data_IF_841877974756
#
_entry.id   IF_841877974756
#
_cell.length_a   1.000
_cell.length_b   1.000
_cell.length_c   1.000
_cell.angle_alpha   90.00
_cell.angle_beta   90.00
_cell.angle_gamma   90.00
#
_symmetry.space_group_name_H-M   'P 1'
#
loop_
_entity.id
_entity.type
_entity.pdbx_description
1 polymer ?
#
# COMPACT_ATOMS: atom_id res chain seq x y z
N UNK A 1 28.39 -6.12 -48.07
CA UNK A 1 27.98 -5.18 -46.56
C UNK A 1 26.53 -5.16 -46.02
N UNK A 2 25.92 -5.59 -46.62
CA UNK A 2 24.28 -5.83 -45.99
C UNK A 2 24.36 -6.63 -45.00
N UNK A 3 24.80 -8.11 -45.85
CA UNK A 3 24.77 -9.43 -45.02
C UNK A 3 25.46 -9.29 -43.81
N UNK A 4 26.71 -8.94 -43.66
CA UNK A 4 27.48 -8.89 -42.84
C UNK A 4 27.17 -8.35 -41.67
N UNK A 5 26.20 -6.70 -41.80
CA UNK A 5 25.93 -6.40 -40.97
C UNK A 5 24.44 -6.68 -40.16
N UNK A 6 23.74 -7.15 -41.20
CA UNK A 6 22.96 -8.34 -40.45
C UNK A 6 23.13 -9.53 -39.77
N UNK A 7 24.49 -10.18 -39.88
CA UNK A 7 25.22 -11.56 -39.20
C UNK A 7 25.75 -10.58 -38.10
N UNK A 8 26.38 -9.55 -38.00
CA UNK A 8 26.89 -8.49 -37.01
C UNK A 8 25.73 -8.10 -35.67
N UNK A 9 24.34 -7.63 -36.34
CA UNK A 9 23.38 -7.67 -35.72
C UNK A 9 22.99 -8.63 -35.21
N UNK A 10 22.53 -9.74 -35.86
CA UNK A 10 22.33 -11.19 -35.21
C UNK A 10 23.18 -11.90 -33.72
N UNK A 11 24.48 -12.08 -33.88
CA UNK A 11 25.62 -11.96 -33.14
C UNK A 11 25.47 -11.10 -31.66
N UNK A 12 25.12 -9.97 -32.00
CA UNK A 12 24.97 -8.59 -30.52
C UNK A 12 23.63 -8.62 -30.23
N UNK A 13 22.78 -9.28 -31.08
CA UNK A 13 21.18 -9.31 -30.59
C UNK A 13 21.39 -10.87 -29.87
N UNK A 14 21.97 -12.33 -29.59
CA UNK A 14 22.39 -13.08 -29.65
C UNK A 14 23.34 -12.64 -28.07
N UNK A 15 24.12 -12.00 -28.23
CA UNK A 15 25.06 -11.80 -26.95
C UNK A 15 24.45 -10.96 -25.84
N UNK A 16 23.41 -9.97 -26.78
CA UNK A 16 22.09 -9.12 -25.29
C UNK A 16 21.65 -10.03 -24.91
N UNK A 17 20.57 -11.25 -25.55
CA UNK A 17 20.08 -12.36 -25.32
C UNK A 17 20.82 -13.40 -24.50
N UNK A 18 21.14 -13.07 -22.63
CA UNK A 18 22.34 -13.72 -21.66
C UNK A 18 20.74 -14.30 -21.21
N UNK A 19 20.65 -15.37 -21.31
CA UNK A 19 19.83 -16.73 -20.84
C UNK A 19 20.16 -16.26 -19.29
N UNK A 20 19.07 -15.70 -18.65
CA UNK A 20 19.86 -15.38 -17.17
C UNK A 20 19.09 -17.17 -16.36
N UNK A 21 20.70 -17.52 -16.05
CA UNK A 21 21.26 -18.94 -15.39
C UNK A 21 20.46 -18.48 -14.16
N UNK A 22 20.41 -19.53 -13.59
CA UNK A 22 19.72 -19.41 -11.67
C UNK A 22 20.88 -19.16 -11.46
N UNK A 23 22.10 -20.09 -11.72
CA UNK A 23 23.38 -19.20 -10.94
C UNK A 23 23.82 -18.02 -11.19
N UNK A 24 23.49 -17.15 -11.89
CA UNK A 24 23.55 -15.74 -12.30
C UNK A 24 22.52 -14.94 -11.27
N UNK A 25 21.23 -15.59 -10.49
CA UNK A 25 20.54 -14.98 -9.61
C UNK A 25 21.12 -15.28 -7.86
N UNK A 26 22.08 -16.31 -8.45
CA UNK A 26 22.29 -16.66 -6.81
C UNK A 26 23.38 -15.66 -6.69
N UNK A 27 24.00 -15.34 -7.42
CA UNK A 27 25.44 -14.36 -7.39
C UNK A 27 25.16 -12.99 -7.33
N UNK A 28 23.87 -12.64 -7.20
CA UNK A 28 23.52 -10.80 -7.56
C UNK A 28 24.19 -9.96 -6.02
N UNK A 29 25.05 -9.38 -6.13
CA UNK A 29 25.33 -8.14 -5.80
C UNK A 29 23.70 -7.29 -4.89
N UNK A 30 23.99 -6.90 -3.85
CA UNK A 30 22.57 -6.12 -3.33
C UNK A 30 22.32 -4.67 -4.37
N UNK A 31 23.13 -4.13 -5.15
CA UNK A 31 23.04 -3.16 -6.14
C UNK A 31 22.05 -3.76 -7.42
N UNK A 32 22.72 -5.13 -7.88
CA UNK A 32 21.72 -5.99 -8.73
C UNK A 32 20.44 -6.40 -8.40
N UNK A 33 20.58 -6.94 -7.08
CA UNK A 33 19.12 -7.21 -6.68
C UNK A 33 18.44 -6.32 -6.34
N UNK A 34 18.35 -5.06 -5.60
CA UNK A 34 17.78 -3.47 -5.66
C UNK A 34 17.71 -3.13 -7.54
N UNK A 35 18.02 -3.15 -8.73
CA UNK A 35 17.80 -2.98 -9.57
C UNK A 35 16.89 -3.73 -10.54
N UNK A 36 16.56 -5.25 -9.85
CA UNK A 36 15.81 -5.75 -10.30
C UNK A 36 14.44 -5.66 -9.47
N UNK A 37 14.32 -5.37 -8.38
CA UNK A 37 13.04 -4.97 -7.54
C UNK A 37 12.42 -3.55 -7.94
N UNK A 38 13.58 -2.60 -8.43
CA UNK A 38 12.77 -1.62 -9.27
C UNK A 38 12.53 -1.94 -10.80
N UNK A 39 13.02 -2.83 -11.15
CA UNK A 39 12.29 -3.04 -12.93
C UNK A 39 10.78 -3.52 -12.53
N UNK A 40 10.74 -4.54 -11.21
CA UNK A 40 9.38 -5.02 -10.75
C UNK A 40 8.67 -4.21 -11.07
N UNK A 41 9.02 -2.95 -10.15
CA UNK A 41 8.20 -2.12 -9.89
C UNK A 41 7.49 -0.91 -11.11
N UNK A 42 8.45 -1.14 -11.66
CA UNK A 42 8.31 -0.31 -13.01
C UNK A 42 7.02 -0.15 -13.94
N UNK A 43 6.38 1.03 -13.99
CA UNK A 43 5.20 1.35 -14.72
C UNK A 43 4.17 0.18 -14.64
N UNK A 44 3.66 -0.13 -12.99
CA UNK A 44 2.92 -1.46 -13.25
C UNK A 44 1.86 -1.86 -13.28
N UNK A 45 1.32 -0.46 -13.95
CA UNK A 45 0.15 -0.88 -15.15
C UNK A 45 -0.03 -0.97 -15.81
N UNK A 46 1.38 -1.04 -16.94
CA UNK A 46 1.41 -1.68 -18.17
C UNK A 46 2.09 -3.00 -18.04
N UNK A 47 1.80 -4.07 -19.29
CA UNK A 47 2.61 -5.13 -19.27
C UNK A 47 4.03 -4.94 -19.30
N UNK A 48 4.77 -5.89 -18.32
CA UNK A 48 6.18 -5.81 -18.48
C UNK A 48 7.14 -5.64 -19.32
N UNK A 49 7.16 -4.37 -19.45
CA UNK A 49 8.86 -3.88 -20.06
C UNK A 49 10.34 -4.56 -20.37
N UNK A 50 10.18 -5.74 -19.43
CA UNK A 50 11.38 -6.00 -19.67
C UNK A 50 11.46 -7.60 -19.90
N UNK A 51 11.91 -8.07 -20.80
CA UNK A 51 11.83 -9.33 -20.92
C UNK A 51 12.36 -10.46 -20.29
N UNK A 52 13.56 -9.98 -19.60
CA UNK A 52 14.10 -10.76 -18.89
C UNK A 52 13.07 -11.22 -17.34
N UNK A 53 12.08 -10.05 -17.24
CA UNK A 53 11.71 -10.83 -15.77
C UNK A 53 9.97 -11.44 -16.75
N UNK A 54 9.74 -10.89 -17.90
CA UNK A 54 9.01 -11.30 -18.94
C UNK A 54 9.05 -13.25 -18.82
N UNK A 55 10.17 -13.40 -19.26
CA UNK A 55 10.84 -15.00 -19.46
C UNK A 55 10.98 -16.17 -18.28
N UNK A 56 11.23 -15.00 -17.39
CA UNK A 56 11.24 -15.70 -15.91
C UNK A 56 10.01 -15.89 -15.51
N UNK A 57 8.99 -14.68 -15.64
CA UNK A 57 7.97 -15.77 -15.10
C UNK A 57 6.83 -16.16 -15.83
N UNK A 58 7.16 -16.25 -17.34
CA UNK A 58 6.48 -17.34 -18.07
C UNK A 58 7.10 -18.90 -17.84
N UNK A 59 8.18 -18.65 -17.79
CA UNK A 59 8.78 -20.02 -17.49
C UNK A 59 8.90 -20.52 -16.20
N UNK A 60 8.49 -19.95 -14.79
CA UNK A 60 8.24 -20.13 -13.86
C UNK A 60 7.06 -21.24 -13.56
N UNK A 61 7.11 -22.51 -13.18
CA UNK A 61 5.71 -23.09 -12.55
C UNK A 61 5.70 -23.02 -11.05
N UNK A 62 4.75 -22.62 -10.66
CA UNK A 62 4.48 -22.43 -9.13
C UNK A 62 4.37 -24.04 -8.63
N UNK A 63 3.12 -24.45 -8.59
CA UNK A 63 2.73 -25.99 -8.25
C UNK A 63 3.82 -26.74 -8.85
N UNK A 64 5.25 -27.02 -9.91
CA UNK A 64 6.03 -27.84 -9.53
C UNK A 64 7.23 -27.82 -8.67
N UNK A 65 7.34 -26.15 -8.05
CA UNK A 65 8.20 -25.73 -7.47
C UNK A 65 8.01 -25.51 -5.65
N UNK A 66 6.95 -26.29 -5.33
CA UNK A 66 6.18 -26.29 -4.08
C UNK A 66 7.76 -26.27 -2.98
N UNK A 67 8.61 -27.56 -3.35
CA UNK A 67 9.55 -27.52 -2.44
C UNK A 67 10.36 -26.75 -2.12
N UNK A 68 10.28 -25.71 -2.86
CA UNK A 68 11.58 -24.04 -2.89
C UNK A 68 10.97 -23.39 -1.69
N UNK A 69 9.75 -23.74 -1.26
CA UNK A 69 9.37 -22.85 -0.27
C UNK A 69 9.32 -23.31 1.65
N UNK A 70 9.69 -22.74 2.64
CA UNK A 70 9.81 -23.58 3.45
C UNK A 70 8.27 -23.64 4.48
N UNK A 71 7.26 -22.95 3.84
CA UNK A 71 6.02 -23.69 4.58
C UNK A 71 5.39 -24.13 2.58
N UNK A 72 5.42 -25.09 2.59
CA UNK A 72 4.21 -25.87 1.74
C UNK A 72 2.90 -25.78 1.59
N UNK A 73 2.16 -25.69 2.83
CA UNK A 73 0.96 -25.60 2.65
C UNK A 73 0.23 -24.15 2.10
N UNK A 74 1.54 -23.21 2.72
CA UNK A 74 0.65 -21.54 1.81
C UNK A 74 0.31 -21.94 0.12
N UNK A 75 1.86 -22.18 -0.52
CA UNK A 75 1.56 -22.57 -1.51
C UNK A 75 0.58 -23.65 -2.31
N UNK A 76 0.10 -24.47 -1.31
CA UNK A 76 -0.75 -24.96 -1.85
C UNK A 76 -2.24 -24.68 -1.34
N UNK A 77 -2.36 -23.72 -0.27
CA UNK A 77 -3.25 -22.81 -0.57
C UNK A 77 -3.54 -21.61 -1.66
N UNK A 78 -2.42 -21.17 -2.18
CA UNK A 78 -2.41 -19.79 -2.54
C UNK A 78 -2.91 -20.65 -4.56
N UNK A 79 -2.42 -21.86 -4.58
CA UNK A 79 -2.97 -22.66 -5.87
C UNK A 79 -4.37 -22.93 -5.90
N UNK A 80 -4.85 -23.02 -4.79
CA UNK A 80 -6.21 -23.66 -4.64
C UNK A 80 -7.07 -22.28 -4.69
N UNK A 81 -6.44 -21.32 -4.26
CA UNK A 81 -7.10 -20.07 -4.56
C UNK A 81 -7.08 -19.49 -5.77
N UNK A 82 -6.09 -19.76 -6.67
CA UNK A 82 -5.92 -19.48 -8.28
C UNK A 82 -6.66 -20.05 -8.80
N UNK A 83 -7.08 -21.39 -8.77
CA UNK A 83 -7.98 -21.94 -9.43
C UNK A 83 -9.94 -21.36 -9.05
N UNK A 84 -10.11 -20.90 -8.03
CA UNK A 84 -11.44 -20.24 -7.76
C UNK A 84 -11.35 -18.77 -8.33
N UNK A 85 -10.25 -18.72 -8.39
CA UNK A 85 -9.90 -16.58 -9.36
C UNK A 85 -9.46 -15.55 -7.91
N UNK A 86 -8.53 -14.84 -8.53
CA UNK A 86 -8.48 -13.81 -7.25
C UNK A 86 -8.86 -12.52 -8.05
N UNK A 87 -8.50 -11.33 -7.23
CA UNK A 87 -9.01 -10.13 -7.82
C UNK A 87 -8.12 -9.57 -9.44
N UNK A 88 -8.97 -9.42 -10.39
CA UNK A 88 -8.65 -9.26 -11.80
C UNK A 88 -7.68 -8.23 -11.86
N UNK A 89 -7.02 -8.26 -13.13
CA UNK A 89 -5.76 -7.08 -13.83
C UNK A 89 -6.54 -6.00 -13.74
N UNK A 90 -6.17 -4.90 -13.35
CA UNK A 90 -6.86 -3.71 -13.87
C UNK A 90 -8.19 -3.16 -13.34
N UNK A 91 -8.33 -4.05 -11.79
CA UNK A 91 -9.57 -3.96 -10.75
C UNK A 91 -8.31 -2.98 -10.00
N UNK A 92 -9.68 -2.57 -8.90
CA UNK A 92 -8.93 -1.58 -7.82
C UNK A 92 -8.45 -2.35 -6.40
N UNK A 93 -7.48 -2.48 -6.07
CA UNK A 93 -7.17 -3.52 -4.73
C UNK A 93 -7.11 -2.41 -3.67
N UNK A 94 -7.86 -2.78 -2.52
CA UNK A 94 -7.62 -1.89 -1.45
C UNK A 94 -7.71 -3.22 -0.11
N UNK A 95 -7.18 -3.10 0.83
CA UNK A 95 -6.42 -4.08 1.76
C UNK A 95 -8.13 -3.85 3.01
N UNK A 96 -8.62 -3.26 2.85
CA UNK A 96 -9.96 -2.89 3.65
C UNK A 96 -11.30 -3.91 3.19
N UNK A 97 -10.94 -4.94 2.13
CA UNK A 97 -11.96 -6.10 1.47
C UNK A 97 -11.32 -7.19 2.18
N UNK A 98 -12.42 -7.99 2.94
CA UNK A 98 -11.87 -9.05 3.64
C UNK A 98 -11.16 -10.10 2.42
N UNK A 99 -12.10 -10.49 1.27
CA UNK A 99 -11.63 -11.04 0.13
C UNK A 99 -10.23 -10.74 -0.10
N UNK A 100 -9.98 -9.21 -0.54
CA UNK A 100 -8.57 -9.19 -0.91
C UNK A 100 -7.43 -9.01 -0.33
N UNK A 101 -7.73 -9.03 1.04
CA UNK A 101 -6.74 -9.35 2.32
C UNK A 101 -6.55 -10.08 2.18
N UNK A 102 -7.45 -11.51 2.32
CA UNK A 102 -7.27 -12.99 2.23
C UNK A 102 -6.08 -13.18 1.38
N UNK A 103 -6.55 -12.83 0.31
CA UNK A 103 -5.65 -13.38 -1.26
C UNK A 103 -4.62 -12.06 -1.02
N UNK A 104 -4.05 -10.79 -0.75
CA UNK A 104 -2.99 -10.09 -0.96
C UNK A 104 -1.74 -10.78 0.39
N UNK A 105 -2.74 -11.15 1.32
CA UNK A 105 -1.86 -11.77 2.77
C UNK A 105 -1.23 -12.97 2.14
N UNK A 106 -2.09 -13.72 1.76
CA UNK A 106 -1.54 -14.96 0.80
C UNK A 106 -0.39 -15.56 -0.25
N UNK A 107 -0.48 -14.10 -0.93
CA UNK A 107 0.68 -13.66 -2.07
C UNK A 107 1.80 -13.26 -0.96
N UNK A 108 1.98 -12.88 -0.05
CA UNK A 108 2.84 -12.22 0.83
C UNK A 108 3.80 -13.20 1.21
N UNK A 109 2.70 -13.99 2.17
CA UNK A 109 3.08 -15.46 2.21
C UNK A 109 3.88 -16.12 1.26
N UNK A 110 3.80 -16.26 -0.02
CA UNK A 110 3.91 -17.47 -0.71
C UNK A 110 5.43 -16.13 -0.70
N UNK A 111 5.62 -15.18 -0.94
CA UNK A 111 6.92 -14.44 -1.42
C UNK A 111 7.70 -14.32 0.15
N UNK A 112 7.53 -14.25 1.18
CA UNK A 112 7.99 -14.60 2.37
C UNK A 112 8.67 -15.93 2.90
N UNK A 113 7.84 -16.84 2.23
CA UNK A 113 7.96 -18.45 2.58
C UNK A 113 9.00 -18.90 1.55
N UNK A 114 9.73 -17.87 0.26
CA UNK A 114 10.84 -18.63 -0.68
C UNK A 114 11.92 -18.44 0.42
N UNK A 115 12.22 -20.08 0.15
CA UNK A 115 13.60 -20.69 0.38
C UNK A 115 14.93 -19.26 0.76
N UNK A 116 15.31 -18.91 -0.68
CA UNK A 116 16.22 -17.92 -0.85
C UNK A 116 15.42 -16.97 -2.07
N UNK A 117 16.85 -15.71 -2.22
CA UNK A 117 16.52 -15.18 -2.98
C UNK A 117 16.04 -15.16 -4.08
N UNK A 118 16.90 -16.09 -5.13
CA UNK A 118 16.53 -16.68 -6.36
C UNK A 118 14.82 -17.31 -6.67
N UNK A 119 14.13 -18.01 -5.41
CA UNK A 119 12.59 -18.06 -5.73
C UNK A 119 12.11 -17.03 -5.20
N UNK A 120 11.97 -16.88 -4.60
CA UNK A 120 11.80 -14.87 -4.17
C UNK A 120 11.49 -14.43 -5.72
N UNK A 121 12.61 -14.17 -5.86
CA UNK A 121 12.79 -13.55 -7.41
C UNK A 121 11.87 -14.19 -8.64
N UNK A 122 11.84 -15.21 -9.05
CA UNK A 122 10.73 -16.01 -9.94
C UNK A 122 9.75 -15.64 -9.29
N UNK A 123 9.54 -16.25 -8.08
CA UNK A 123 7.67 -15.88 -8.21
C UNK A 123 7.33 -14.47 -8.05
N UNK A 124 7.39 -13.59 -7.70
CA UNK A 124 7.50 -12.18 -7.82
C UNK A 124 7.74 -12.15 -9.40
N UNK A 125 8.31 -11.94 -10.40
CA UNK A 125 8.50 -11.88 -12.09
C UNK A 125 7.11 -12.87 -12.17
N UNK A 126 6.31 -14.34 -11.73
CA UNK A 126 5.10 -15.01 -12.22
C UNK A 126 4.47 -13.90 -11.32
N UNK A 127 4.09 -13.27 -10.49
CA UNK A 127 3.17 -12.56 -9.48
C UNK A 127 2.77 -11.68 -10.57
N UNK A 128 4.02 -10.29 -11.23
CA UNK A 128 4.42 -9.28 -11.93
C UNK A 128 3.29 -9.22 -13.27
N UNK A 129 3.29 -10.69 -14.30
CA UNK A 129 2.65 -11.41 -14.59
C UNK A 129 0.98 -11.43 -14.97
N UNK A 130 0.66 -12.44 -13.66
CA UNK A 130 -0.73 -12.91 -13.40
C UNK A 130 -1.39 -12.32 -12.96
N UNK A 131 -1.07 -11.83 -11.61
CA UNK A 131 -1.66 -10.95 -10.83
C UNK A 131 -1.88 -9.67 -10.74
N UNK A 132 -3.32 -8.97 -9.91
CA UNK A 132 -3.27 -7.63 -9.68
C UNK A 132 -2.45 -6.63 -9.77
N UNK A 133 -2.56 -5.68 -9.90
CA UNK A 133 -0.62 -4.81 -10.08
C UNK A 133 -0.81 -4.37 -8.88
N UNK A 134 -2.07 -3.79 -8.09
CA UNK A 134 -1.75 -2.61 -6.88
C UNK A 134 -1.81 -4.57 -5.79
N UNK A 135 -2.27 -5.57 -5.94
CA UNK A 135 -1.26 -6.57 -5.19
C UNK A 135 -0.91 -6.83 -5.05
N UNK A 136 -0.15 -7.08 -5.77
CA UNK A 136 1.32 -7.45 -6.62
C UNK A 136 2.31 -6.45 -6.06
N UNK A 137 2.35 -5.00 -5.91
CA UNK A 137 3.06 -4.20 -5.53
C UNK A 137 2.95 -4.60 -3.71
N UNK A 138 1.62 -3.91 -3.60
CA UNK A 138 1.41 -4.37 -2.06
C UNK A 138 2.18 -5.53 -1.14
N UNK A 139 1.68 -6.76 -2.20
CA UNK A 139 2.47 -8.12 -1.22
C UNK A 139 4.15 -7.76 -1.75
N UNK A 140 5.00 -7.16 -2.63
CA UNK A 140 5.91 -7.24 -2.65
C UNK A 140 7.25 -6.49 -1.85
N UNK A 141 6.60 -4.89 -1.38
CA UNK A 141 6.50 -3.86 -0.31
C UNK A 141 6.99 -4.88 0.71
N UNK A 142 5.54 -5.05 1.58
CA UNK A 142 6.01 -5.61 2.13
C UNK A 142 6.60 -6.96 2.43
N UNK A 143 6.97 -7.99 1.88
CA UNK A 143 7.55 -8.69 1.61
C UNK A 143 9.14 -8.54 1.48
N UNK A 144 9.54 -7.79 0.81
CA UNK A 144 11.02 -6.95 0.63
C UNK A 144 11.47 -6.39 1.98
N UNK A 145 10.32 -5.34 2.38
CA UNK A 145 10.93 -5.25 4.10
C UNK A 145 10.89 -6.10 5.09
N UNK A 146 10.50 -7.10 5.13
CA UNK A 146 10.22 -8.18 6.61
C UNK A 146 11.65 -9.21 5.87
N UNK A 147 11.87 -9.87 4.66
CA UNK A 147 12.55 -10.64 4.36
C UNK A 147 14.04 -10.62 4.90
N UNK A 148 14.80 -11.56 5.65
CA UNK A 148 16.16 -10.82 5.74
C UNK A 148 17.03 -11.00 4.52
N UNK A 149 17.20 -11.76 3.32
CA UNK A 149 17.99 -11.56 2.42
C UNK A 149 17.68 -10.27 1.54
N UNK A 150 16.92 -9.25 1.92
CA UNK A 150 16.65 -8.15 0.81
C UNK A 150 16.62 -7.18 2.02
N UNK A 151 17.23 -6.76 3.35
CA UNK A 151 17.94 -5.90 3.74
C UNK A 151 19.14 -4.80 3.44
N UNK A 152 18.98 -3.96 3.04
CA UNK A 152 19.47 -2.73 2.46
C UNK A 152 19.23 -2.78 1.41
N UNK A 153 18.12 -3.22 0.92
CA UNK A 153 17.16 -2.55 -0.49
C UNK A 153 16.59 -1.62 -0.50
N UNK A 154 16.59 -0.53 -1.19
CA UNK A 154 15.67 0.81 -0.65
C UNK A 154 14.53 0.45 -2.12
N UNK A 155 13.08 0.43 -1.21
CA UNK A 155 12.37 0.70 -1.94
C UNK A 155 11.87 1.84 -2.60
N UNK A 156 11.32 2.01 -3.90
CA UNK A 156 10.66 3.28 -4.38
C UNK A 156 9.59 3.82 -3.73
N UNK A 157 9.58 4.94 -3.72
CA UNK A 157 8.62 5.70 -2.53
C UNK A 157 7.39 5.65 -3.27
N UNK A 158 6.01 5.42 -2.97
CA UNK A 158 4.97 4.62 -3.30
C UNK A 158 4.45 6.13 -4.42
N UNK A 159 4.74 7.42 -4.17
CA UNK A 159 3.82 8.18 -5.23
C UNK A 159 4.70 7.76 -6.69
N UNK A 160 5.99 7.47 -6.91
CA UNK A 160 6.32 6.94 -7.99
C UNK A 160 5.82 5.43 -8.86
N UNK A 161 5.79 4.73 -7.97
CA UNK A 161 5.01 3.58 -8.53
C UNK A 161 3.65 3.52 -8.75
N UNK A 162 3.11 4.41 -8.14
CA UNK A 162 1.41 4.06 -8.32
C UNK A 162 0.69 5.81 -7.32
N UNK A 163 1.11 6.58 -9.04
CA UNK A 163 0.61 8.39 -8.40
C UNK A 163 -0.61 8.65 -8.29
N UNK A 164 -1.91 7.69 -8.72
CA UNK A 164 -3.40 8.10 -8.42
C UNK A 164 -3.48 8.25 -7.05
N UNK A 165 -3.71 8.15 -6.03
CA UNK A 165 -3.53 8.22 -4.77
C UNK A 165 -2.66 9.18 -4.34
N UNK A 166 -1.81 10.23 -4.94
CA UNK A 166 -1.12 11.19 -4.54
C UNK A 166 -0.93 12.59 -5.56
N UNK A 167 -1.80 12.18 -6.54
CA UNK A 167 -2.15 13.38 -7.51
C UNK A 167 -3.43 13.68 -8.03
N UNK A 168 -3.99 15.10 -7.97
CA UNK A 168 -5.24 15.04 -8.35
C UNK A 168 -4.90 15.28 -9.71
N UNK A 169 -6.58 14.72 -9.53
CA UNK A 169 -7.45 13.97 -10.80
C UNK A 169 -7.45 15.05 -11.97
N UNK A 170 -7.08 16.31 -12.23
CA UNK A 170 -7.23 17.45 -12.86
C UNK A 170 -5.47 17.32 -13.76
N UNK A 171 -4.94 17.41 -12.95
CA UNK A 171 -3.31 17.25 -13.29
C UNK A 171 -3.16 15.87 -13.92
N UNK A 172 -3.43 14.93 -13.36
CA UNK A 172 -3.88 13.01 -14.02
C UNK A 172 -3.88 13.28 -15.25
N UNK A 173 -5.61 13.84 -15.69
CA UNK A 173 -5.76 14.01 -17.08
C UNK A 173 -5.37 15.18 -18.27
N UNK A 174 -4.24 15.95 -17.58
CA UNK A 174 -3.57 16.96 -17.83
C UNK A 174 -2.25 15.92 -18.93
N UNK A 175 -1.93 15.38 -17.97
CA UNK A 175 -1.14 14.25 -18.12
C UNK A 175 -1.28 13.45 -19.78
N UNK A 176 -2.33 12.61 -19.07
CA UNK A 176 -2.98 12.35 -20.56
C UNK A 176 -3.37 12.69 -21.96
N UNK A 177 -3.84 13.47 -21.74
CA UNK A 177 -3.68 14.80 -23.11
C UNK A 177 -2.42 15.00 -23.59
N UNK A 178 -1.29 15.11 -22.94
CA UNK A 178 -0.14 15.76 -23.00
C UNK A 178 0.58 14.23 -24.22
N UNK A 179 0.06 13.22 -23.27
CA UNK A 179 0.25 11.75 -23.68
C UNK A 179 -0.08 11.42 -24.97
N UNK A 180 -1.56 11.52 -25.29
CA UNK A 180 -2.50 11.48 -26.46
C UNK A 180 -2.09 12.69 -27.28
N UNK A 181 -1.76 14.06 -26.73
CA UNK A 181 -1.05 14.93 -28.18
C UNK A 181 0.34 14.61 -28.31
N UNK A 182 1.08 13.93 -27.75
CA UNK A 182 2.30 13.64 -27.94
C UNK A 182 2.82 14.91 -28.06
N UNK A 183 3.01 15.89 -27.62
CA UNK A 183 3.42 17.16 -27.76
C UNK A 183 2.77 18.09 -26.40
N UNK A 184 3.03 19.17 -26.55
CA UNK A 184 2.77 20.43 -25.91
C UNK A 184 1.12 21.14 -26.09
N UNK A 185 0.58 21.34 -24.98
CA UNK A 185 -0.69 22.30 -25.70
C UNK A 185 -0.43 23.68 -26.31
N UNK A 186 -1.11 24.25 -26.42
CA UNK A 186 -1.11 25.78 -26.98
C UNK A 186 0.03 26.61 -25.69
N UNK A 187 0.28 27.37 -26.70
CA UNK A 187 1.25 28.26 -25.30
C UNK A 187 0.47 28.67 -24.32
N UNK A 188 -0.89 29.59 -24.36
CA UNK A 188 -1.57 30.76 -23.47
C UNK A 188 -1.89 28.90 -22.66
N UNK A 189 -2.31 27.90 -22.79
CA UNK A 189 -2.83 27.01 -21.98
C UNK A 189 -1.48 26.08 -20.79
N UNK A 190 -0.44 25.83 -21.53
CA UNK A 190 0.53 26.00 -21.26
C UNK A 190 1.24 26.64 -19.72
N UNK A 191 1.12 27.88 -20.20
CA UNK A 191 1.13 28.91 -19.43
C UNK A 191 0.49 29.21 -17.73
N UNK A 192 -1.10 29.04 -18.68
CA UNK A 192 -2.05 29.03 -17.52
C UNK A 192 -2.06 27.54 -16.30
N UNK A 193 -1.66 26.72 -17.05
CA UNK A 193 -1.58 25.15 -16.17
C UNK A 193 -0.28 25.50 -15.78
N UNK A 194 0.83 26.01 -15.55
CA UNK A 194 1.90 25.71 -15.46
C UNK A 194 2.98 24.45 -16.22
N UNK A 195 2.95 24.06 -16.90
CA UNK A 195 2.96 22.84 -18.01
C UNK A 195 4.32 23.54 -19.04
N UNK A 196 5.64 22.81 -18.49
CA UNK A 196 6.75 23.11 -19.04
C UNK A 196 7.28 22.05 -19.38
N UNK A 197 8.26 21.93 -20.77
CA UNK A 197 9.23 21.20 -21.29
C UNK A 197 10.07 21.25 -21.16
N UNK A 198 11.26 20.11 -20.31
CA UNK A 198 12.87 20.06 -19.94
C UNK A 198 13.78 19.82 -21.42
N UNK A 199 14.64 20.23 -21.22
CA UNK A 199 15.79 20.11 -22.19
C UNK A 199 16.12 18.44 -22.57
N UNK A 200 15.64 17.60 -21.06
CA UNK A 200 15.79 16.18 -21.57
C UNK A 200 14.54 15.49 -22.01
N UNK A 201 13.22 16.33 -22.40
CA UNK A 201 12.00 15.96 -23.13
C UNK A 201 11.43 15.46 -22.19
N UNK A 202 11.43 15.91 -20.94
CA UNK A 202 10.28 15.58 -19.88
C UNK A 202 9.45 16.59 -19.67
N UNK A 203 8.51 16.56 -19.68
CA UNK A 203 7.05 16.99 -19.22
C UNK A 203 6.69 17.47 -17.61
N UNK A 204 6.70 18.62 -17.27
CA UNK A 204 6.82 18.97 -15.76
C UNK A 204 5.06 19.73 -16.05
N UNK A 205 4.31 19.42 -15.24
CA UNK A 205 2.84 19.91 -14.99
C UNK A 205 2.58 20.43 -13.36
N UNK A 206 2.34 21.90 -13.39
CA UNK A 206 2.77 22.19 -11.80
C UNK A 206 1.17 22.05 -11.30
N UNK A 207 1.21 21.35 -9.89
CA UNK A 207 -0.15 21.38 -9.47
C UNK A 207 -0.46 22.15 -8.99
N UNK A 208 -1.86 22.60 -8.30
CA UNK A 208 -2.25 23.34 -7.35
C UNK A 208 -3.22 22.89 -6.56
N UNK A 209 -3.17 22.71 -5.38
CA UNK A 209 -3.36 21.63 -4.10
C UNK A 209 -4.73 22.52 -3.78
N UNK A 210 -4.53 24.04 -3.82
CA UNK A 210 -5.71 24.98 -3.05
C UNK A 210 -6.55 25.28 -4.55
N UNK A 211 -7.31 25.12 -4.54
CA UNK A 211 -9.14 25.34 -5.78
C UNK A 211 -9.96 25.99 -5.08
N UNK A 212 -10.26 27.64 -5.23
CA UNK A 212 -11.08 27.96 -4.65
C UNK A 212 -13.16 27.11 -4.82
N UNK A 213 -12.59 26.91 -6.27
CA UNK A 213 -14.19 26.26 -7.02
C UNK A 213 -14.80 25.01 -5.77
N UNK A 214 -13.66 24.20 -5.30
CA UNK A 214 -14.24 23.04 -4.73
C UNK A 214 -13.63 23.13 -3.00
N UNK A 215 -13.45 24.19 -2.53
CA UNK A 215 -13.39 24.73 -1.16
C UNK A 215 -14.40 23.95 -0.46
N UNK A 216 -14.53 22.86 0.43
CA UNK A 216 -15.81 22.66 1.21
C UNK A 216 -16.24 23.07 2.43
N UNK A 217 -14.78 23.18 2.76
CA UNK A 217 -14.55 24.45 4.40
C UNK A 217 -13.41 24.80 4.76
N UNK A 218 -13.25 25.13 5.83
CA UNK A 218 -12.25 26.27 6.24
C UNK A 218 -10.62 24.98 6.59
N UNK A 219 -11.03 23.32 6.71
CA UNK A 219 -9.83 22.91 7.08
C UNK A 219 -8.93 22.62 5.71
N UNK A 220 -9.52 22.91 4.75
CA UNK A 220 -9.19 23.12 3.14
C UNK A 220 -7.76 23.47 3.29
N UNK A 221 -7.41 25.04 3.89
CA UNK A 221 -6.20 25.49 4.04
C UNK A 221 -5.15 24.88 4.97
N UNK A 222 -5.32 23.49 5.28
CA UNK A 222 -4.28 22.78 5.71
C UNK A 222 -4.00 21.29 4.54
N UNK A 223 -4.41 21.83 3.46
CA UNK A 223 -4.61 20.87 2.14
C UNK A 223 -2.99 20.36 1.87
N UNK A 224 -2.25 22.02 2.04
CA UNK A 224 -0.48 21.65 1.73
C UNK A 224 0.30 20.59 2.63
N UNK A 225 -0.73 20.41 4.13
CA UNK A 225 -0.31 19.17 4.95
C UNK A 225 -0.15 17.97 4.62
N UNK A 226 -2.37 18.43 4.39
CA UNK A 226 -2.63 16.96 4.66
C UNK A 226 -2.32 15.95 3.10
N UNK A 227 -2.32 16.77 2.54
CA UNK A 227 -2.07 16.60 0.61
C UNK A 227 -0.40 16.33 0.34
N UNK A 228 0.49 16.42 1.33
CA UNK A 228 1.83 16.50 1.51
C UNK A 228 2.22 15.31 1.18
N UNK A 229 2.74 14.85 -0.08
CA UNK A 229 3.01 13.54 -0.61
C UNK A 229 4.13 13.01 0.79
N UNK A 230 4.96 13.66 1.24
CA UNK A 230 5.80 12.44 2.27
C UNK A 230 5.26 12.39 3.50
N UNK A 231 4.13 13.25 4.33
CA UNK A 231 3.60 13.05 4.95
C UNK A 231 2.43 11.04 4.75
N UNK A 232 1.83 11.55 3.51
CA UNK A 232 1.24 10.46 2.83
C UNK A 232 1.96 8.98 2.95
N UNK A 233 3.04 9.28 2.79
CA UNK A 233 4.38 8.39 2.06
C UNK A 233 4.38 7.64 3.42
N UNK A 234 5.07 8.39 4.82
CA UNK A 234 4.96 7.67 6.07
C UNK A 234 4.54 7.45 6.78
N UNK A 235 3.30 7.29 6.56
CA UNK A 235 1.90 6.97 6.80
C UNK A 235 1.72 5.80 6.11
N UNK A 236 2.02 5.36 4.68
CA UNK A 236 2.53 4.11 3.90
C UNK A 236 3.34 3.67 4.65
N UNK A 237 4.81 3.87 4.75
CA UNK A 237 5.62 2.85 5.08
C UNK A 237 5.63 2.43 6.77
N UNK A 238 5.01 3.53 7.71
CA UNK A 238 4.80 3.04 8.89
C UNK A 238 3.66 1.43 9.06
N UNK A 239 2.80 1.70 7.91
CA UNK A 239 1.78 0.56 7.37
C UNK A 239 2.50 -0.65 7.21
N UNK A 240 3.23 -0.47 6.18
CA UNK A 240 4.14 -1.51 5.53
C UNK A 240 4.45 -2.17 6.69
N UNK A 241 5.55 -1.69 7.14
CA UNK A 241 6.68 -2.40 8.61
C UNK A 241 5.97 -2.51 9.55
N UNK A 242 4.62 -2.60 10.21
CA UNK A 242 3.58 -2.86 10.82
C UNK A 242 2.22 -3.34 10.38
N UNK A 243 2.22 -4.10 9.35
CA UNK A 243 0.27 -4.44 8.81
C UNK A 243 -0.45 -5.13 9.95
N UNK A 244 -1.55 -4.68 10.13
CA UNK A 244 -2.02 -4.83 11.42
C UNK A 244 -2.41 -6.41 11.63
N UNK A 245 -2.94 -6.85 9.80
CA UNK A 245 -2.90 -8.32 9.64
C UNK A 245 -1.59 -8.88 9.94
N UNK A 246 -0.42 -8.88 9.61
CA UNK A 246 0.30 -9.77 10.26
C UNK A 246 1.04 -10.38 11.81
N UNK A 247 0.94 -11.22 11.84
CA UNK A 247 0.89 -12.48 13.14
C UNK A 247 2.46 -11.74 13.45
N UNK A 248 2.36 -11.60 15.28
CA UNK A 248 3.68 -11.91 15.99
C UNK A 248 5.17 -12.56 15.06
N UNK A 249 4.41 -13.93 14.79
CA UNK A 249 5.33 -14.99 14.38
C UNK A 249 6.55 -14.42 13.15
N UNK A 250 6.12 -13.68 12.72
CA UNK A 250 6.54 -12.64 11.61
C UNK A 250 7.55 -11.81 11.82
N UNK A 251 6.95 -10.93 12.70
CA UNK A 251 8.29 -9.62 13.44
C UNK A 251 9.62 -9.96 14.33
N UNK A 252 10.45 -9.70 13.50
CA UNK A 252 11.72 -10.41 14.76
C UNK A 252 11.72 -9.18 15.52
N UNK A 253 11.95 -8.16 15.44
CA UNK A 253 12.29 -6.98 16.64
C UNK A 253 11.66 -6.45 17.25
N UNK A 254 10.61 -6.40 17.64
CA UNK A 254 9.86 -5.43 18.63
C UNK A 254 8.66 -5.63 18.72
N UNK A 255 8.44 -7.38 19.08
CA UNK A 255 7.03 -8.03 18.79
C UNK A 255 6.46 -7.75 20.09
N UNK A 256 6.80 -7.80 21.28
CA UNK A 256 6.74 -6.87 23.02
C UNK A 256 6.23 -5.66 22.84
N UNK A 257 6.55 -4.75 21.66
CA UNK A 257 6.70 -3.15 22.28
C UNK A 257 5.64 -2.74 21.22
N UNK A 258 4.32 -3.55 19.80
CA UNK A 258 4.25 -2.96 18.48
C UNK A 258 2.86 -2.03 19.18
N UNK A 259 2.25 -2.45 20.22
CA UNK A 259 1.24 -1.26 20.46
C UNK A 259 1.68 -0.36 21.02
N UNK A 260 2.74 -0.36 21.87
CA UNK A 260 3.44 0.76 22.50
C UNK A 260 3.73 1.74 21.32
N UNK A 261 4.42 1.67 20.09
CA UNK A 261 4.84 2.21 19.35
C UNK A 261 3.92 2.59 18.20
N UNK A 262 2.18 1.77 18.20
CA UNK A 262 1.35 2.34 17.84
C UNK A 262 0.80 3.65 18.26
N UNK A 263 0.75 3.58 19.24
CA UNK A 263 -0.09 4.78 20.52
C UNK A 263 1.03 5.98 20.08
N UNK A 264 2.58 5.61 20.12
CA UNK A 264 3.35 6.92 20.30
C UNK A 264 3.02 7.40 18.62
N UNK A 265 3.11 6.77 18.09
CA UNK A 265 3.16 7.24 16.12
C UNK A 265 1.81 8.13 15.81
N UNK A 266 0.52 7.42 16.71
CA UNK A 266 -0.48 8.18 16.17
C UNK A 266 -0.44 9.50 17.22
N UNK A 267 0.15 9.01 18.38
CA UNK A 267 0.10 10.38 19.39
C UNK A 267 0.80 11.65 18.31
N UNK A 268 2.09 10.87 18.10
CA UNK A 268 2.91 12.31 16.99
C UNK A 268 2.45 12.58 15.90
N UNK A 269 1.41 12.16 15.32
CA UNK A 269 0.92 12.38 13.96
C UNK A 269 -0.60 12.99 14.50
N UNK A 270 -0.80 12.99 15.43
CA UNK A 270 -2.13 14.01 16.13
C UNK A 270 -1.43 15.20 16.26
N UNK A 271 -0.54 15.22 17.22
CA UNK A 271 0.28 16.73 17.74
C UNK A 271 1.21 16.98 16.76
N UNK A 272 1.36 16.87 15.89
CA UNK A 272 2.15 17.68 14.33
C UNK A 272 0.74 18.46 13.65
N UNK A 273 -0.32 17.77 13.45
CA UNK A 273 -1.21 18.15 12.85
C UNK A 273 -2.15 18.99 13.81
N UNK A 274 -2.34 18.80 15.09
CA UNK A 274 -2.74 19.91 15.92
C UNK A 274 -1.55 21.08 16.32
N UNK A 275 -0.36 21.19 15.62
CA UNK A 275 0.62 22.46 15.45
C UNK A 275 0.04 23.05 14.50
N UNK A 276 -0.31 22.34 13.04
CA UNK A 276 -0.43 22.46 12.05
C UNK A 276 -2.21 23.79 11.79
N UNK A 277 -2.99 23.13 12.57
CA UNK A 277 -3.98 23.37 12.69
C UNK A 277 -4.04 25.11 13.79
N UNK A 278 -3.19 24.95 14.92
CA UNK A 278 -3.19 26.32 15.67
C UNK A 278 -2.65 27.50 14.74
N UNK A 279 -1.52 26.98 14.12
CA UNK A 279 -1.00 28.15 13.07
C UNK A 279 -1.84 28.49 11.93
N UNK A 280 -2.85 27.67 11.87
CA UNK A 280 -3.82 28.66 10.75
C UNK A 280 -5.04 28.69 11.53
N UNK A 281 -5.31 29.13 12.86
CA UNK A 281 -6.38 29.37 13.53
C UNK A 281 -7.55 28.89 13.29
N UNK A 282 -7.56 27.38 13.60
CA UNK A 282 -8.06 26.41 13.13
C UNK A 282 -8.72 25.83 14.92
N UNK A 283 -8.06 25.72 15.66
CA UNK A 283 -8.28 25.10 16.70
C UNK A 283 -7.95 24.03 17.18
N UNK A 284 -8.43 23.24 18.28
CA UNK A 284 -8.76 21.89 18.81
C UNK A 284 -9.00 20.83 17.54
N UNK A 285 -8.76 19.95 17.68
CA UNK A 285 -9.64 19.04 17.19
C UNK A 285 -10.92 18.28 17.96
N UNK A 286 -11.73 18.29 17.07
CA UNK A 286 -13.41 18.21 17.32
C UNK A 286 -13.24 16.60 17.53
N UNK A 287 -13.78 16.35 18.69
CA UNK A 287 -14.22 14.61 18.79
C UNK A 287 -15.17 14.24 17.89
N UNK A 288 -15.25 12.86 17.32
CA UNK A 288 -16.12 12.45 16.91
C UNK A 288 -16.98 11.71 17.14
N UNK A 289 -18.22 11.95 16.91
CA UNK A 289 -19.81 11.42 17.71
C UNK A 289 -20.55 10.40 16.67
N UNK A 290 -20.89 9.61 16.67
CA UNK A 290 -21.82 8.76 15.60
C UNK A 290 -22.73 8.93 15.63
N UNK A 291 -23.73 9.61 17.30
CA UNK A 291 -25.02 10.28 16.30
C UNK A 291 -25.23 11.77 16.14
N UNK A 292 -23.79 12.39 15.87
CA UNK A 292 -24.40 13.68 15.27
C UNK A 292 -23.69 13.55 13.93
N UNK A 293 -23.96 14.74 13.21
CA UNK A 293 -23.77 14.88 11.61
C UNK A 293 -22.03 15.45 12.30
N UNK A 294 -21.55 14.73 10.79
CA UNK A 294 -19.65 15.18 10.88
C UNK A 294 -20.06 17.09 10.08
N UNK A 295 -19.85 17.93 10.72
CA UNK A 295 -19.87 19.19 9.96
C UNK A 295 -19.10 19.32 8.79
N UNK A 296 -17.95 19.00 9.04
CA UNK A 296 -16.73 19.14 8.05
C UNK A 296 -16.57 18.10 6.84
N UNK A 297 -17.08 18.18 6.00
CA UNK A 297 -16.89 17.28 4.86
C UNK A 297 -15.36 16.92 4.41
N UNK A 298 -15.10 16.07 3.33
CA UNK A 298 -13.77 16.25 2.34
C UNK A 298 -14.24 15.10 1.36
N UNK A 299 -13.02 16.44 -0.18
CA UNK A 299 -13.58 16.09 -0.98
C UNK A 299 -11.77 15.53 -1.75
N UNK A 300 -11.69 14.11 -1.71
CA UNK A 300 -10.18 13.94 -1.98
C UNK A 300 -10.01 14.15 -3.70
N UNK A 301 -10.68 14.87 -4.82
CA UNK A 301 -10.32 14.79 -5.76
C UNK A 301 -9.11 13.79 -6.37
N UNK A 302 -9.29 12.56 -5.93
CA UNK A 302 -8.81 11.86 -6.80
C UNK A 302 -9.79 11.10 -7.76
N UNK A 303 -8.57 10.29 -8.86
CA UNK A 303 -9.61 9.16 -10.09
C UNK A 303 -8.12 8.01 -9.59
N UNK A 304 -9.43 6.96 -9.85
CA UNK A 304 -7.92 5.67 -9.98
C UNK A 304 -7.95 5.47 -11.18
N UNK A 305 -6.83 4.76 -11.71
CA UNK A 305 -6.02 4.07 -12.88
C UNK A 305 -7.45 3.80 -14.00
N UNK A 306 -8.15 3.32 -13.02
CA UNK A 306 -9.59 2.37 -13.86
C UNK A 306 -10.61 3.56 -13.78
N UNK A 307 -10.55 5.14 -13.90
CA UNK A 307 -11.24 6.16 -14.01
C UNK A 307 -12.41 6.14 -12.98
N UNK A 308 -12.52 5.28 -11.92
CA UNK A 308 -13.10 5.79 -10.92
C UNK A 308 -12.80 6.52 -9.93
N UNK A 309 -13.35 7.54 -9.30
CA UNK A 309 -13.68 8.70 -8.30
C UNK A 309 -13.22 7.85 -7.12
N UNK A 310 -12.63 8.47 -5.90
CA UNK A 310 -12.64 8.39 -4.78
C UNK A 310 -14.18 9.25 -4.46
N UNK A 311 -15.02 8.70 -3.25
CA UNK A 311 -15.89 9.20 -2.78
C UNK A 311 -15.90 10.25 -2.19
N UNK A 312 -16.47 10.79 -2.05
CA UNK A 312 -17.06 12.62 -1.87
C UNK A 312 -17.53 12.48 -0.31
N UNK A 313 -17.11 13.00 0.46
CA UNK A 313 -17.90 13.30 1.88
C UNK A 313 -18.31 14.67 2.49
N UNK A 314 -20.09 14.47 1.94
CA UNK A 314 -20.23 16.44 2.46
C UNK A 314 -20.03 16.88 3.56
N UNK A 315 -20.49 17.99 3.85
CA UNK A 315 -20.63 18.67 4.69
C UNK A 315 -21.33 18.42 5.66
N UNK A 316 -21.94 18.22 6.58
CA UNK A 316 -23.24 17.86 8.05
C UNK A 316 -23.13 16.33 7.47
N UNK A 317 -22.56 15.61 6.81
CA UNK A 317 -23.02 14.03 6.93
C UNK A 317 -23.14 13.29 7.68
N UNK A 318 -24.19 12.42 7.92
CA UNK A 318 -25.37 11.73 8.84
C UNK A 318 -24.09 10.59 8.76
N UNK A 319 -23.89 10.19 9.86
CA UNK A 319 -23.12 8.87 10.19
C UNK A 319 -23.69 7.38 10.03
N UNK A 320 -24.74 7.72 10.76
CA UNK A 320 -25.91 6.63 11.41
C UNK A 320 -27.18 6.93 10.36
N UNK A 321 -27.23 5.81 9.40
CA UNK A 321 -28.27 5.18 8.33
C UNK A 321 -29.15 3.88 8.57
N UNK A 322 -29.64 3.78 8.14
CA UNK A 322 -30.36 2.43 8.02
C UNK A 322 -29.07 1.49 7.16
N UNK A 323 -28.61 1.11 6.65
CA UNK A 323 -27.98 0.51 5.59
C UNK A 323 -26.49 0.11 7.06
N UNK A 324 -26.28 0.95 7.61
CA UNK A 324 -24.68 0.93 7.89
C UNK A 324 -24.90 0.69 9.92
N UNK A 325 -25.99 0.65 10.40
CA UNK A 325 -26.57 1.03 11.63
C UNK A 325 -25.90 -0.24 12.54
N UNK A 326 -25.95 -1.41 12.14
CA UNK A 326 -24.81 -2.44 12.73
C UNK A 326 -23.78 -2.37 12.44
N UNK A 327 -22.97 -1.64 11.35
CA UNK A 327 -20.99 -1.78 12.14
C UNK A 327 -21.15 -0.26 12.79
N UNK A 328 -22.26 0.80 12.73
CA UNK A 328 -21.69 1.83 13.81
C UNK A 328 -22.03 1.03 15.26
N UNK A 329 -22.79 0.14 15.51
CA UNK A 329 -23.34 -0.84 16.99
C UNK A 329 -22.23 -1.52 17.34
N UNK A 330 -21.33 -2.07 16.25
CA UNK A 330 -19.92 -3.10 17.06
C UNK A 330 -19.18 -1.89 17.12
N UNK A 331 -19.00 -0.72 16.42
CA UNK A 331 -18.28 -0.09 16.66
C UNK A 331 -17.98 0.75 17.86
N UNK A 332 -19.60 1.31 18.46
CA UNK A 332 -20.05 1.27 19.65
C UNK A 332 -19.57 0.10 20.89
N UNK A 333 -19.77 -0.80 20.62
CA UNK A 333 -19.70 -2.16 21.06
C UNK A 333 -18.39 -2.41 22.08
N UNK A 334 -17.35 -1.73 20.79
CA UNK A 334 -15.74 -1.70 21.20
C UNK A 334 -15.34 -0.73 22.02
N UNK A 335 -15.92 0.54 21.88
CA UNK A 335 -15.70 1.29 22.45
C UNK A 335 -16.33 1.15 23.94
N UNK A 336 -17.15 0.16 23.99
CA UNK A 336 -18.26 0.20 25.16
C UNK A 336 -16.83 -0.77 25.94
N UNK A 337 -16.72 -1.78 25.51
CA UNK A 337 -15.42 -3.12 25.59
C UNK A 337 -14.30 -1.99 26.56
N UNK A 338 -13.85 -1.17 25.66
CA UNK A 338 -12.87 -0.74 26.18
C UNK A 338 -13.09 0.18 27.64
N UNK A 339 -13.92 0.51 27.82
CA UNK A 339 -14.58 2.01 28.56
C UNK A 339 -14.51 0.66 30.19
N UNK A 340 -15.32 -0.05 29.62
CA UNK A 340 -15.68 -1.00 30.36
C UNK A 340 -14.07 -2.03 31.33
N UNK A 341 -13.41 -2.12 30.50
CA UNK A 341 -12.12 -2.54 30.63
C UNK A 341 -10.88 -1.36 31.76
N UNK A 342 -11.42 -0.10 31.52
CA UNK A 342 -10.77 0.69 32.18
C UNK A 342 -11.07 1.12 33.40
N UNK A 343 -12.34 1.25 33.54
CA UNK A 343 -13.46 0.92 34.67
C UNK A 343 -13.35 -0.11 35.71
N UNK A 344 -13.44 -1.78 35.18
CA UNK A 344 -13.15 -2.89 35.77
C UNK A 344 -11.71 -2.86 36.40
N UNK A 345 -10.56 -2.18 35.79
CA UNK A 345 -9.16 -2.71 35.66
C UNK A 345 -8.48 -4.14 35.32
N UNK A 346 -9.15 -4.74 34.37
CA UNK A 346 -9.05 -5.88 33.61
C UNK A 346 -10.19 -5.87 32.79
N UNK A 347 -9.44 -6.89 31.51
CA UNK A 347 -10.18 -7.21 30.24
C UNK A 347 -10.53 -8.76 30.59
N UNK A 348 -11.67 -9.22 30.03
CA UNK A 348 -11.90 -10.65 30.18
C UNK A 348 -11.78 -10.90 28.68
N UNK A 349 -10.72 -11.94 28.24
CA UNK A 349 -10.68 -12.46 26.81
C UNK A 349 -11.35 -14.25 26.92
N UNK A 350 -12.22 -14.80 26.32
CA UNK A 350 -12.60 -15.53 25.96
C UNK A 350 -11.69 -16.29 25.02
N UNK A 351 -10.87 -17.32 25.36
CA UNK A 351 -10.62 -18.18 23.94
C UNK A 351 -11.16 -19.41 24.13
N UNK A 352 -11.46 -19.58 23.46
CA UNK A 352 -12.18 -21.03 22.70
C UNK A 352 -13.43 -21.67 24.11
N UNK A 353 -12.88 -21.99 25.34
CA UNK A 353 -13.23 -22.86 26.44
C UNK A 353 -12.73 -21.62 27.81
N UNK A 354 -11.84 -20.80 27.77
CA UNK A 354 -11.28 -20.48 28.83
C UNK A 354 -11.72 -18.64 28.96
N UNK A 355 -11.47 -17.97 29.90
CA UNK A 355 -11.88 -16.58 30.64
C UNK A 355 -10.57 -16.46 30.72
N UNK A 356 -9.53 -15.87 30.49
CA UNK A 356 -8.33 -15.18 31.13
C UNK A 356 -8.81 -13.59 31.27
N UNK A 357 -8.32 -13.15 32.45
CA UNK A 357 -8.40 -11.95 33.17
C UNK A 357 -7.09 -11.64 32.91
N UNK A 358 -7.40 -10.29 32.15
CA UNK A 358 -5.82 -9.67 32.10
C UNK A 358 -5.81 -8.09 32.68
N UNK A 359 -4.93 -8.11 33.89
CA UNK A 359 -5.22 -7.11 34.82
C UNK A 359 -4.08 -5.95 33.84
N UNK A 360 -4.89 -5.08 33.95
CA UNK A 360 -4.00 -3.50 33.68
C UNK A 360 -3.53 -3.19 34.91
N UNK A 361 -2.26 -3.40 34.92
CA UNK A 361 -1.08 -2.53 35.31
C UNK A 361 -1.22 -1.09 35.33
N UNK A 362 -1.04 -0.33 36.66
CA UNK A 362 -0.89 0.92 36.65
C UNK A 362 -0.17 2.17 35.45
N UNK A 363 0.51 1.07 34.87
CA UNK A 363 1.17 1.63 33.29
C UNK A 363 0.65 1.24 32.32
N UNK A 364 -0.06 0.51 32.13
CA UNK A 364 -0.98 0.11 31.18
C UNK A 364 -2.54 0.98 31.66
N UNK A 365 -2.82 1.44 32.20
CA UNK A 365 -4.16 2.11 32.85
C UNK A 365 -3.95 3.51 31.66
N UNK A 366 -2.53 3.84 31.58
CA UNK A 366 -2.39 5.34 30.52
C UNK A 366 -2.18 4.74 29.40
N UNK A 367 -1.78 3.33 28.88
CA UNK A 367 -1.86 3.17 27.91
C UNK A 367 -3.21 2.31 27.15
N UNK A 368 -4.24 2.36 27.86
CA UNK A 368 -5.82 1.57 27.57
C UNK A 368 -6.56 2.68 26.98
N UNK A 369 -6.03 4.02 27.53
CA UNK A 369 -6.92 5.04 27.08
C UNK A 369 -6.86 5.51 25.92
N UNK A 370 -6.16 4.65 25.16
CA UNK A 370 -5.89 4.61 23.64
C UNK A 370 -5.74 3.23 23.14
N UNK A 371 -5.63 2.12 23.82
CA UNK A 371 -5.12 1.01 23.20
C UNK A 371 -5.97 -0.25 23.75
N UNK A 372 -7.56 -0.44 22.66
CA UNK A 372 -8.48 -1.56 22.08
C UNK A 372 -8.95 -1.72 20.88
N UNK A 373 -8.58 -1.56 19.90
CA UNK A 373 -9.20 -1.28 18.61
C UNK A 373 -8.98 -2.44 17.73
N UNK A 374 -7.64 -3.04 18.39
CA UNK A 374 -7.62 -4.55 17.49
C UNK A 374 -7.45 -6.07 17.96
N UNK A 375 -8.32 -5.94 19.10
CA UNK A 375 -8.32 -7.75 20.15
C UNK A 375 -9.19 -9.11 18.96
N UNK A 376 -9.71 -8.29 18.13
CA UNK A 376 -10.69 -9.50 17.70
C UNK A 376 -10.41 -9.88 15.97
N UNK A 377 -8.85 -10.17 15.54
CA UNK A 377 -9.15 -10.85 14.30
C UNK A 377 -7.97 -11.39 13.90
N UNK A 378 -6.75 -11.83 14.85
CA UNK A 378 -6.07 -13.13 14.79
C UNK A 378 -5.95 -13.93 15.84
N UNK A 379 -6.92 -14.51 16.64
CA UNK A 379 -7.53 -15.18 16.84
C UNK A 379 -8.75 -16.79 16.68
N UNK A 380 -8.50 -16.73 15.82
CA UNK A 380 -9.43 -17.63 14.99
C UNK A 380 -9.23 -18.62 13.95
N UNK A 381 -8.46 -19.69 14.06
CA UNK A 381 -7.80 -20.75 13.18
C UNK A 381 -6.42 -21.20 13.79
N UNK A 382 -6.19 -21.73 14.76
CA UNK A 382 -5.51 -22.95 15.00
C UNK A 382 -6.19 -23.98 16.21
#
# INVERSE_FOLDING_TARGET
>A
MREVVLVILGLVAMAAARQVDDNTLVTLDIKQRQTFIFKLLNKVMEPVMYKEIEEIGKNYNIEENVNLYTKTDVVKTFINNLKIGTLPRGEIFTIHVDRQLKEVVTMFHVLYYAKDFVTFIKTACWMRLYLNEGMFVYALTVAVRQREDCKGIILPPPYEIYPYYFVRADVIQRAYFLKMKRGLLDNKLCDFYGIRKSEKDILIIDENIYDKRVVLNKDNVLNYFTEDIDLNTYYYYFHVDYPFWMKDEVFDKNKFRRFELNLYVYQQILARYYLERLSNGLGKIEPLSWHKPIRKGYWPWLVLHNGVQLPLRANNYVVVRDDNIELVRLAEGYEQIIKDAIIKGFVEVSIKYNVIYVILSETYKNYLETCLIFFTDQRCKT
#
